data_IF_363350661398
#
_entry.id   IF_363350661398
#
_cell.length_a   1.000
_cell.length_b   1.000
_cell.length_c   1.000
_cell.angle_alpha   90.00
_cell.angle_beta   90.00
_cell.angle_gamma   90.00
#
_symmetry.space_group_name_H-M   'P 1'
#
loop_
_entity.id
_entity.type
_entity.pdbx_description
1 polymer ?
#
# COMPACT_ATOMS: atom_id res chain seq x y z
N UNK A 1 2.68 25.05 -7.76
CA UNK A 1 1.75 24.09 -7.95
C UNK A 1 2.25 23.11 -9.40
N UNK A 2 3.29 23.98 -9.96
CA UNK A 2 3.86 23.09 -11.19
C UNK A 2 4.22 21.76 -10.67
N UNK A 3 5.32 22.18 -9.64
CA UNK A 3 6.10 20.83 -9.30
C UNK A 3 5.63 19.67 -8.64
N UNK A 4 4.69 19.39 -8.02
CA UNK A 4 3.52 18.77 -7.95
C UNK A 4 3.03 17.67 -8.97
N UNK A 5 2.10 18.23 -10.08
CA UNK A 5 2.04 17.76 -11.32
C UNK A 5 3.16 17.64 -12.32
N UNK A 6 3.91 18.02 -12.06
CA UNK A 6 4.90 17.66 -13.26
C UNK A 6 6.06 15.87 -12.44
N UNK A 7 6.09 16.17 -11.12
CA UNK A 7 6.36 15.16 -10.61
C UNK A 7 5.52 13.99 -10.51
N UNK A 8 4.42 14.61 -10.25
CA UNK A 8 3.31 13.11 -10.78
C UNK A 8 3.28 12.73 -11.53
N UNK A 9 3.63 13.19 -13.02
CA UNK A 9 3.36 13.11 -14.30
C UNK A 9 4.77 12.13 -14.42
N UNK A 10 5.71 12.37 -13.93
CA UNK A 10 6.97 12.01 -14.38
C UNK A 10 6.89 10.10 -13.73
N UNK A 11 6.22 9.82 -12.77
CA UNK A 11 6.19 8.93 -11.50
C UNK A 11 4.86 8.12 -12.82
N UNK A 12 3.79 8.49 -13.35
CA UNK A 12 3.57 8.04 -13.73
C UNK A 12 3.85 7.59 -15.25
N UNK A 13 4.59 8.10 -15.54
CA UNK A 13 5.59 8.37 -16.76
C UNK A 13 6.16 6.57 -16.98
N UNK A 14 7.18 6.89 -15.76
CA UNK A 14 8.11 5.71 -15.13
C UNK A 14 7.40 4.35 -14.91
N UNK A 15 6.14 4.34 -14.46
CA UNK A 15 5.27 3.33 -14.46
C UNK A 15 4.61 2.22 -16.05
N UNK A 16 4.54 3.18 -16.51
CA UNK A 16 4.10 3.12 -17.80
C UNK A 16 4.95 2.45 -18.70
N UNK A 17 5.97 3.09 -18.44
CA UNK A 17 7.22 2.83 -19.15
C UNK A 17 7.81 1.52 -18.67
N UNK A 18 8.04 1.09 -16.96
CA UNK A 18 8.57 -0.49 -16.88
C UNK A 18 7.32 -1.39 -17.04
N UNK A 19 5.78 -0.76 -16.98
CA UNK A 19 4.45 -1.84 -16.92
C UNK A 19 5.23 -2.91 -18.93
N UNK A 20 5.25 -1.63 -19.84
CA UNK A 20 5.45 -1.77 -20.94
C UNK A 20 6.74 -2.68 -21.55
N UNK A 21 8.03 -1.90 -20.80
CA UNK A 21 9.28 -3.41 -20.51
C UNK A 21 8.70 -4.52 -20.25
N UNK A 22 7.63 -4.76 -19.55
CA UNK A 22 7.41 -6.17 -18.88
C UNK A 22 6.51 -6.44 -19.09
N UNK A 23 6.05 -6.55 -20.57
CA UNK A 23 4.96 -6.89 -21.31
C UNK A 23 3.62 -7.04 -20.80
N UNK A 24 3.45 -5.72 -19.76
CA UNK A 24 2.31 -5.75 -19.35
C UNK A 24 1.36 -4.62 -19.91
N UNK A 25 0.09 -4.66 -19.44
CA UNK A 25 -0.21 -3.58 -20.24
C UNK A 25 -0.73 -2.50 -19.21
N UNK A 26 -0.97 -1.13 -20.11
CA UNK A 26 -0.96 0.33 -19.44
C UNK A 26 -2.37 -0.13 -18.46
N UNK A 27 -2.27 0.41 -17.01
CA UNK A 27 -2.94 0.27 -15.97
C UNK A 27 -3.00 -0.89 -15.36
N UNK A 28 -1.89 -2.15 -15.65
CA UNK A 28 -1.86 -2.70 -14.65
C UNK A 28 -1.06 -2.98 -13.15
N UNK A 29 -0.34 -1.51 -13.74
CA UNK A 29 -0.02 -0.88 -12.14
C UNK A 29 -0.54 0.11 -11.63
N UNK A 30 -1.05 -0.18 -10.14
CA UNK A 30 -1.55 1.29 -9.65
C UNK A 30 -0.37 2.20 -8.57
N UNK A 31 -0.64 3.73 -8.59
CA UNK A 31 0.25 4.30 -8.00
C UNK A 31 -0.37 4.30 -6.50
N UNK A 32 -0.18 4.34 -5.45
CA UNK A 32 -0.18 4.57 -4.21
C UNK A 32 1.01 6.05 -4.00
N UNK A 33 0.25 7.30 -3.99
CA UNK A 33 0.50 9.08 -3.34
C UNK A 33 0.96 8.54 -1.75
N UNK A 34 2.53 8.10 -1.45
CA UNK A 34 3.25 8.19 -0.10
C UNK A 34 2.85 9.88 0.35
N UNK A 35 1.81 10.57 1.42
CA UNK A 35 1.79 11.62 1.46
C UNK A 35 1.74 11.71 3.09
N UNK A 36 2.74 10.82 4.12
CA UNK A 36 2.95 10.58 5.00
C UNK A 36 3.64 12.15 5.21
N UNK A 37 3.57 13.03 6.69
CA UNK A 37 4.49 14.25 6.56
C UNK A 37 4.42 15.84 5.85
N UNK A 38 3.24 15.24 4.89
CA UNK A 38 2.84 16.34 4.05
C UNK A 38 1.70 16.77 4.45
N UNK A 39 0.77 17.98 4.39
CA UNK A 39 -0.36 18.51 4.47
C UNK A 39 -1.48 18.22 3.64
N UNK A 40 -2.45 18.33 4.02
CA UNK A 40 -3.44 18.38 3.74
C UNK A 40 -4.11 18.72 2.36
N UNK A 41 -3.50 20.37 2.06
CA UNK A 41 -3.07 20.94 1.02
C UNK A 41 -2.56 20.24 0.13
N UNK A 42 -1.05 19.90 -0.09
CA UNK A 42 -0.85 18.72 -0.65
C UNK A 42 -1.25 17.91 -1.24
N UNK A 43 -1.70 16.93 -0.17
CA UNK A 43 -2.73 16.08 -0.89
C UNK A 43 -3.97 16.46 -1.61
N UNK A 44 -4.69 17.62 -1.22
CA UNK A 44 -5.21 18.49 -2.85
C UNK A 44 -4.82 18.71 -3.80
N UNK A 45 -3.62 19.15 -3.72
CA UNK A 45 -2.66 19.65 -4.89
C UNK A 45 -2.50 18.58 -6.21
N UNK A 46 -2.00 17.29 -5.29
CA UNK A 46 -1.67 16.38 -6.18
C UNK A 46 -3.12 15.23 -6.70
N UNK A 47 -4.49 15.40 -5.36
CA UNK A 47 -5.37 14.69 -6.24
C UNK A 47 -6.09 15.38 -7.08
N UNK A 48 -5.92 17.01 -7.05
CA UNK A 48 -6.51 17.35 -8.66
C UNK A 48 -5.74 17.70 -9.75
N UNK A 49 -4.70 16.93 -10.02
CA UNK A 49 -4.05 16.40 -11.03
C UNK A 49 -4.38 14.57 -11.35
N UNK A 50 -5.31 14.43 -10.57
CA UNK A 50 -5.88 13.08 -10.93
C UNK A 50 -6.13 12.13 -10.24
N UNK A 51 -4.93 12.15 -9.13
CA UNK A 51 -4.47 10.94 -8.47
C UNK A 51 -6.06 10.56 -7.15
N UNK A 52 -6.08 9.48 -6.83
CA UNK A 52 -6.75 9.20 -5.69
C UNK A 52 -6.34 8.63 -4.77
N UNK A 53 -5.66 7.34 -4.84
CA UNK A 53 -5.23 6.52 -3.73
C UNK A 53 -3.68 7.15 -3.22
N UNK A 54 -4.03 7.47 -1.78
CA UNK A 54 -3.34 8.21 -0.57
C UNK A 54 -2.81 7.37 0.32
N UNK A 55 -1.34 7.14 0.70
CA UNK A 55 -0.91 6.02 1.50
C UNK A 55 -0.55 6.78 3.17
N UNK A 56 -0.82 6.64 4.04
CA UNK A 56 -0.56 7.43 5.12
C UNK A 56 0.52 6.28 6.53
N UNK A 57 1.54 6.69 6.91
CA UNK A 57 1.85 5.96 8.34
C UNK A 57 1.73 6.03 9.16
N UNK A 58 1.80 7.58 10.03
CA UNK A 58 1.33 7.61 11.05
C UNK A 58 -0.66 8.04 10.82
N UNK A 59 -0.94 6.80 11.75
CA UNK A 59 -2.43 6.69 11.74
C UNK A 59 -3.17 8.23 12.04
N UNK A 60 -2.53 8.70 12.97
CA UNK A 60 -3.56 10.18 13.66
C UNK A 60 -3.31 11.30 12.94
N UNK A 61 -1.99 11.69 12.13
CA UNK A 61 -1.97 12.41 10.67
C UNK A 61 -3.07 12.57 9.48
N UNK A 62 -2.84 10.39 9.57
CA UNK A 62 -3.71 10.48 8.40
C UNK A 62 -5.51 10.72 8.40
N UNK A 63 -6.29 10.10 9.62
CA UNK A 63 -7.07 10.83 9.87
C UNK A 63 -7.81 12.16 10.13
N UNK A 64 -6.63 12.78 10.79
CA UNK A 64 -6.68 14.32 10.34
C UNK A 64 -6.82 14.71 9.24
N UNK A 65 -6.14 14.41 8.41
CA UNK A 65 -5.89 14.34 6.84
C UNK A 65 -7.54 13.87 6.13
N UNK A 66 -7.82 13.01 6.35
CA UNK A 66 -9.36 12.47 5.67
C UNK A 66 -10.15 13.40 6.13
N UNK A 67 -10.46 13.24 7.89
CA UNK A 67 -11.54 14.16 8.13
C UNK A 67 -11.43 15.80 7.72
N UNK A 68 -10.40 16.56 7.85
CA UNK A 68 -10.37 17.58 6.74
C UNK A 68 -10.43 18.05 5.28
N UNK A 69 -9.98 16.48 4.55
CA UNK A 69 -10.39 16.55 3.18
C UNK A 69 -12.18 16.56 3.02
N UNK A 70 -12.72 15.15 3.39
CA UNK A 70 -14.02 15.08 3.93
C UNK A 70 -14.80 15.99 3.89
N UNK A 71 -14.39 17.04 4.54
CA UNK A 71 -15.58 18.23 4.71
C UNK A 71 -15.40 19.28 4.12
N UNK A 72 -14.51 18.75 3.05
CA UNK A 72 -14.10 20.05 1.61
C UNK A 72 -15.12 19.47 0.53
N UNK A 73 -16.02 20.24 0.21
CA UNK A 73 -17.28 20.05 -0.69
C UNK A 73 -17.03 19.55 -2.17
N UNK A 74 -15.41 20.68 -2.83
CA UNK A 74 -15.27 20.29 -3.69
C UNK A 74 -13.64 19.05 -4.05
N UNK A 75 -13.38 18.67 -2.66
CA UNK A 75 -12.52 16.84 -3.06
C UNK A 75 -13.16 15.95 -4.39
N UNK A 76 -12.71 15.67 -4.75
CA UNK A 76 -13.02 14.17 -5.22
C UNK A 76 -13.05 13.17 -3.93
N UNK A 77 -13.60 12.12 -3.70
CA UNK A 77 -13.62 10.87 -3.37
C UNK A 77 -11.91 10.24 -3.35
N UNK A 78 -11.13 10.07 -2.32
CA UNK A 78 -10.18 9.59 -2.22
C UNK A 78 -10.30 8.41 -2.01
N UNK A 79 -9.35 7.23 -1.90
CA UNK A 79 -9.20 6.01 -1.21
C UNK A 79 -7.72 6.34 -0.47
N UNK A 80 -8.20 6.32 0.97
CA UNK A 80 -6.99 5.89 2.01
C UNK A 80 -6.15 4.89 2.83
N UNK A 81 -5.00 4.46 2.34
CA UNK A 81 -4.00 3.23 2.67
C UNK A 81 -3.67 3.81 3.76
N UNK A 82 -3.54 3.06 4.88
CA UNK A 82 -2.46 2.68 6.28
C UNK A 82 -1.60 1.52 5.44
N UNK A 83 -0.38 2.30 5.44
CA UNK A 83 0.67 1.87 5.06
C UNK A 83 1.68 1.88 6.81
N UNK A 84 1.64 2.23 7.49
CA UNK A 84 2.21 2.36 8.52
C UNK A 84 1.69 1.04 9.46
N UNK A 85 2.60 0.73 10.75
CA UNK A 85 2.46 -0.10 11.54
C UNK A 85 1.07 -0.27 12.38
N UNK A 86 0.19 -0.71 12.44
CA UNK A 86 -1.26 -0.73 13.02
C UNK A 86 -0.89 -1.33 14.56
N UNK A 87 -0.89 -0.44 15.73
CA UNK A 87 -0.81 -1.03 16.96
C UNK A 87 -1.97 -1.41 17.71
N UNK A 88 -2.80 -2.41 18.22
CA UNK A 88 -3.63 -2.68 18.98
C UNK A 88 -4.85 -1.85 19.41
N UNK A 89 -4.11 -0.53 20.24
CA UNK A 89 -5.25 0.59 20.47
C UNK A 89 -5.24 1.93 19.33
N UNK A 90 -5.11 1.34 18.27
CA UNK A 90 -5.15 2.37 17.10
C UNK A 90 -6.54 1.15 16.18
N UNK A 91 -6.21 0.16 16.69
CA UNK A 91 -6.80 -0.52 15.41
C UNK A 91 -8.55 0.34 14.91
N UNK A 92 -9.19 0.72 15.98
CA UNK A 92 -10.48 1.48 15.78
C UNK A 92 -10.27 2.94 14.81
N UNK A 93 -9.33 3.51 15.07
CA UNK A 93 -9.31 5.09 14.35
C UNK A 93 -8.96 4.43 12.64
N UNK A 94 -8.11 3.16 12.50
CA UNK A 94 -7.84 2.66 10.85
C UNK A 94 -9.24 1.69 10.44
N UNK A 95 -10.08 1.27 11.59
CA UNK A 95 -11.17 0.49 10.81
C UNK A 95 -12.23 1.30 10.26
N UNK A 96 -12.37 2.80 11.00
CA UNK A 96 -13.27 3.63 10.73
C UNK A 96 -12.79 4.81 10.16
N UNK A 97 -11.68 5.05 9.46
CA UNK A 97 -11.56 6.01 8.53
C UNK A 97 -10.52 5.37 7.20
N UNK A 98 -9.92 4.63 7.32
CA UNK A 98 -9.52 4.01 6.46
C UNK A 98 -9.92 3.31 5.52
N UNK A 99 -9.73 2.80 4.20
CA UNK A 99 -10.30 2.18 3.38
C UNK A 99 -9.30 0.96 2.63
N UNK A 100 -8.33 0.98 3.34
CA UNK A 100 -7.12 -0.18 2.94
C UNK A 100 -6.10 0.21 4.18
N UNK A 101 -5.60 -1.33 4.98
CA UNK A 101 -4.79 -1.57 5.57
C UNK A 101 -3.86 -2.45 4.96
N UNK A 102 -2.29 -2.17 4.63
CA UNK A 102 -1.09 -2.82 3.84
C UNK A 102 -0.32 -4.00 4.61
N UNK A 103 -0.48 -3.81 6.12
CA UNK A 103 0.47 -3.77 7.29
C UNK A 103 0.09 -4.87 8.02
N UNK A 104 -0.98 -5.49 7.97
CA UNK A 104 -1.54 -6.73 8.36
C UNK A 104 -0.52 -7.72 8.69
N UNK A 105 -0.03 -8.03 10.06
CA UNK A 105 0.45 -8.53 10.45
C UNK A 105 0.82 -9.96 11.42
N UNK A 106 -0.57 -9.79 11.71
CA UNK A 106 -0.77 -10.67 12.89
C UNK A 106 -2.26 -11.22 12.80
N UNK A 107 -3.47 -11.81 13.17
CA UNK A 107 -4.74 -12.34 13.60
C UNK A 107 -5.34 -11.69 14.44
N UNK A 108 -5.15 -11.61 15.84
CA UNK A 108 -5.36 -10.56 16.51
C UNK A 108 -5.74 -8.80 15.77
N UNK A 109 -5.15 -8.08 15.20
CA UNK A 109 -5.33 -7.48 14.51
C UNK A 109 -6.27 -7.37 13.62
N UNK A 110 -6.04 -7.98 12.82
CA UNK A 110 -7.19 -8.64 11.66
C UNK A 110 -8.39 -8.54 12.50
N UNK A 111 -8.88 -9.88 13.44
CA UNK A 111 -9.87 -9.70 14.04
C UNK A 111 -10.39 -8.08 14.69
N UNK A 112 -9.85 -7.48 15.32
CA UNK A 112 -9.79 -6.31 15.91
C UNK A 112 -10.60 -5.14 14.77
N UNK A 113 -9.38 -5.12 13.57
CA UNK A 113 -10.45 -4.34 12.49
C UNK A 113 -11.29 -5.12 12.38
N UNK A 114 -11.99 -5.80 11.73
CA UNK A 114 -12.74 -6.56 11.58
C UNK A 114 -14.03 -6.27 12.64
N UNK A 115 -14.04 -6.62 13.25
CA UNK A 115 -15.16 -6.52 14.72
C UNK A 115 -15.18 -4.79 14.74
N UNK A 116 -14.33 -4.12 14.42
CA UNK A 116 -14.86 -2.21 15.01
C UNK A 116 -14.99 -1.77 13.14
N UNK A 117 -14.80 -2.74 12.43
CA UNK A 117 -15.23 -1.61 11.00
C UNK A 117 -16.32 -1.61 10.70
N UNK A 118 -17.25 -0.13 11.22
CA UNK A 118 -18.48 0.04 10.94
C UNK A 118 -19.54 -0.84 9.42
N UNK A 119 -20.63 -0.96 10.46
CA UNK A 119 -21.78 -1.50 9.36
C UNK A 119 -22.40 -0.83 7.77
N UNK A 120 -21.94 0.24 8.30
CA UNK A 120 -22.55 1.04 6.92
C UNK A 120 -21.05 1.43 5.88
N UNK A 121 -19.93 1.29 6.39
CA UNK A 121 -18.68 0.85 5.27
C UNK A 121 -18.88 -0.17 4.78
N UNK A 122 -17.94 0.29 3.71
CA UNK A 122 -17.75 -1.26 2.79
C UNK A 122 -17.04 -1.93 3.93
N UNK A 123 -16.29 -3.51 3.41
CA UNK A 123 -15.34 -3.94 4.60
C UNK A 123 -14.07 -3.60 3.88
N UNK A 124 -13.23 -3.53 4.96
CA UNK A 124 -11.76 -3.03 4.74
C UNK A 124 -10.80 -3.37 4.30
N UNK A 125 -10.43 -3.23 3.03
CA UNK A 125 -9.32 -3.97 2.00
C UNK A 125 -7.85 -4.03 3.13
N UNK A 126 -7.12 -4.94 2.58
CA UNK A 126 -6.04 -5.87 3.21
C UNK A 126 -5.25 -6.58 2.57
N UNK A 127 -3.63 -6.06 2.92
CA UNK A 127 -3.03 -6.72 2.46
C UNK A 127 -1.95 -7.60 3.70
N UNK A 128 -1.50 -8.49 3.53
CA UNK A 128 -0.73 -9.13 5.36
C UNK A 128 0.62 -8.71 4.49
N UNK A 129 1.26 -8.00 5.27
CA UNK A 129 2.90 -7.55 5.06
C UNK A 129 3.73 -8.97 5.58
N UNK A 130 4.95 -8.90 4.61
CA UNK A 130 5.78 -10.46 4.70
C UNK A 130 7.09 -9.70 4.78
N UNK A 131 7.39 -10.12 5.78
CA UNK A 131 8.72 -10.11 6.25
C UNK A 131 9.69 -11.01 5.22
N UNK A 132 9.84 -10.52 4.00
CA UNK A 132 10.41 -11.43 3.18
C UNK A 132 12.25 -11.90 2.54
N UNK A 133 12.48 -10.90 3.60
CA UNK A 133 14.52 -11.21 3.92
C UNK A 133 14.46 -11.83 5.03
N UNK A 134 13.78 -12.38 5.63
CA UNK A 134 13.92 -13.03 7.43
C UNK A 134 14.74 -12.60 8.21
N UNK A 135 14.87 -11.21 8.20
CA UNK A 135 15.43 -10.67 9.57
C UNK A 135 14.57 -10.54 10.84
N UNK A 136 14.99 -10.59 11.87
CA UNK A 136 14.26 -10.94 12.94
C UNK A 136 13.78 -9.96 13.47
N UNK A 137 14.37 -8.35 12.91
CA UNK A 137 13.90 -6.84 13.24
C UNK A 137 12.88 -6.90 12.41
N UNK A 138 12.66 -7.43 11.25
CA UNK A 138 11.72 -6.65 10.03
C UNK A 138 10.41 -6.84 10.48
N UNK A 139 9.37 -6.07 10.24
CA UNK A 139 8.09 -5.82 10.45
C UNK A 139 7.72 -6.99 9.36
N UNK A 140 6.36 -7.90 9.87
CA UNK A 140 5.55 -8.71 8.86
C UNK A 140 5.73 -10.55 9.54
N UNK A 141 4.80 -10.79 8.92
CA UNK A 141 4.86 -12.51 9.41
C UNK A 141 5.81 -13.51 8.13
N UNK A 142 6.87 -14.44 8.85
CA UNK A 142 7.38 -15.30 7.75
C UNK A 142 6.80 -16.00 6.57
N UNK A 143 7.36 -15.66 5.35
CA UNK A 143 6.73 -16.36 3.98
C UNK A 143 6.26 -17.79 4.59
N UNK A 144 7.01 -18.89 5.53
CA UNK A 144 5.90 -19.53 5.75
C UNK A 144 5.03 -19.81 6.40
N UNK A 145 4.43 -18.38 7.35
CA UNK A 145 3.29 -18.83 7.44
C UNK A 145 2.00 -17.73 6.77
N UNK A 146 2.80 -16.94 5.85
CA UNK A 146 1.84 -16.31 5.21
C UNK A 146 -0.12 -16.64 4.94
N UNK A 147 0.24 -18.35 4.36
CA UNK A 147 -0.70 -19.04 3.64
C UNK A 147 -1.78 -19.26 5.41
N UNK A 148 -1.23 -19.47 6.43
CA UNK A 148 -1.92 -19.73 7.59
C UNK A 148 -2.56 -18.45 8.40
N UNK A 149 -2.11 -17.60 8.18
CA UNK A 149 -2.85 -16.35 8.22
C UNK A 149 -4.09 -16.13 7.21
N UNK A 150 -3.64 -15.72 6.06
CA UNK A 150 -4.56 -15.57 4.85
C UNK A 150 -5.51 -16.66 5.11
N UNK A 151 -5.79 -17.59 5.81
CA UNK A 151 -6.51 -18.66 5.68
C UNK A 151 -7.53 -18.06 6.72
N UNK A 152 -7.27 -17.63 8.07
CA UNK A 152 -7.69 -17.04 9.16
C UNK A 152 -8.42 -15.74 8.56
N UNK A 153 -7.70 -14.91 8.18
CA UNK A 153 -8.27 -13.32 7.70
C UNK A 153 -9.23 -13.53 6.33
N UNK A 154 -9.38 -14.53 5.90
CA UNK A 154 -9.93 -14.72 4.33
C UNK A 154 -11.49 -15.36 5.40
N UNK A 155 -11.54 -15.73 6.43
CA UNK A 155 -12.57 -15.42 7.58
C UNK A 155 -13.75 -14.77 7.88
N UNK A 156 -13.13 -13.59 7.66
CA UNK A 156 -13.21 -12.64 8.20
C UNK A 156 -14.13 -11.31 7.40
N UNK A 157 -15.74 -11.12 7.54
CA UNK A 157 -16.51 -10.77 6.73
C UNK A 157 -16.74 -9.57 6.33
N UNK A 158 -16.43 -8.85 7.07
CA UNK A 158 -15.54 -7.26 7.30
C UNK A 158 -14.34 -6.84 6.79
N UNK A 159 -13.27 -7.65 6.51
CA UNK A 159 -11.95 -7.62 5.68
C UNK A 159 -12.34 -8.58 4.25
N UNK A 160 -11.95 -7.57 3.09
CA UNK A 160 -11.68 -8.15 2.22
C UNK A 160 -9.97 -8.75 1.95
N UNK A 161 -9.83 -9.29 1.80
CA UNK A 161 -8.44 -10.06 1.86
C UNK A 161 -8.08 -9.53 0.18
N UNK A 162 -7.04 -8.88 0.13
CA UNK A 162 -6.80 -8.64 -1.46
C UNK A 162 -5.63 -8.97 -2.04
N UNK A 163 -4.47 -9.08 -0.73
CA UNK A 163 -2.85 -9.72 -1.32
C UNK A 163 -2.13 -9.17 -0.26
N UNK A 164 -0.85 -9.03 -0.61
CA UNK A 164 0.05 -9.16 0.05
C UNK A 164 0.96 -8.01 0.06
N UNK A 165 2.34 -6.93 0.99
CA UNK A 165 2.69 -6.14 1.00
C UNK A 165 4.16 -6.51 1.40
N UNK A 166 5.01 -6.01 1.08
CA UNK A 166 6.83 -6.39 1.22
C UNK A 166 7.28 -4.73 1.18
N UNK A 167 8.35 -4.87 2.19
CA UNK A 167 9.51 -4.04 2.18
C UNK A 167 10.82 -4.34 2.68
N UNK A 168 11.51 -4.57 1.08
CA UNK A 168 12.59 -5.61 1.65
C UNK A 168 14.04 -4.58 1.90
N UNK A 169 14.59 -5.41 2.35
CA UNK A 169 15.93 -4.17 2.70
C UNK A 169 16.20 -3.20 0.96
N UNK A 170 17.06 -2.45 0.63
CA UNK A 170 17.66 -2.13 -0.37
C UNK A 170 18.89 -3.15 -0.65
N UNK A 171 18.76 -3.19 -1.83
CA UNK A 171 19.76 -4.03 -2.84
C UNK A 171 20.38 -3.33 -4.16
N UNK A 172 21.75 -3.02 -4.31
CA UNK A 172 22.13 -2.20 -5.38
C UNK A 172 22.12 -3.46 -6.64
N UNK A 173 21.46 -2.28 -7.84
CA UNK A 173 21.47 -3.03 -8.95
C UNK A 173 20.23 -4.05 -9.42
N UNK A 174 19.87 -3.38 -10.49
CA UNK A 174 18.32 -4.19 -10.99
C UNK A 174 18.21 -5.40 -11.14
N UNK A 175 19.14 -6.20 -11.60
CA UNK A 175 18.82 -7.79 -11.24
C UNK A 175 18.57 -8.51 -9.75
N UNK A 176 19.45 -7.84 -9.26
CA UNK A 176 19.33 -8.25 -7.09
C UNK A 176 17.98 -7.21 -6.83
N UNK A 177 17.58 -6.44 -7.20
CA UNK A 177 16.24 -5.99 -6.63
C UNK A 177 15.27 -6.86 -7.53
N UNK A 178 15.09 -7.41 -8.68
CA UNK A 178 14.26 -8.33 -8.97
C UNK A 178 13.93 -9.05 -8.26
N UNK A 179 15.38 -10.10 -8.17
CA UNK A 179 15.46 -11.59 -6.92
C UNK A 179 14.38 -11.34 -5.92
N UNK A 180 14.53 -10.17 -5.21
CA UNK A 180 14.10 -9.65 -4.00
C UNK A 180 12.58 -9.79 -4.52
N UNK A 181 12.27 -9.01 -5.30
CA UNK A 181 10.73 -8.64 -5.36
C UNK A 181 10.11 -10.44 -6.01
N UNK A 182 11.08 -11.11 -6.31
CA UNK A 182 10.45 -12.14 -7.38
C UNK A 182 10.06 -13.17 -6.13
N UNK A 183 10.87 -13.35 -4.85
CA UNK A 183 10.37 -13.89 -3.80
C UNK A 183 9.19 -13.39 -2.86
N UNK A 184 9.01 -12.42 -3.13
CA UNK A 184 7.41 -11.67 -2.90
C UNK A 184 6.17 -12.09 -3.96
N UNK A 185 6.09 -12.08 -5.21
CA UNK A 185 5.78 -12.97 -6.18
C UNK A 185 5.29 -14.09 -5.90
N UNK A 186 6.01 -15.26 -5.66
CA UNK A 186 6.17 -16.40 -5.33
C UNK A 186 5.26 -16.79 -4.21
N UNK A 187 5.37 -16.21 -3.33
CA UNK A 187 4.77 -15.95 -1.93
C UNK A 187 2.97 -15.79 -2.33
N UNK A 188 3.34 -14.63 -3.13
CA UNK A 188 1.60 -14.52 -3.60
C UNK A 188 0.86 -15.17 -4.56
N UNK A 189 1.58 -15.76 -5.19
CA UNK A 189 1.50 -17.15 -6.11
C UNK A 189 1.03 -18.29 -5.28
N UNK A 190 1.40 -18.64 -4.24
CA UNK A 190 1.43 -19.63 -3.71
C UNK A 190 0.31 -19.93 -2.86
N UNK A 191 -0.08 -18.68 -2.19
CA UNK A 191 -1.35 -17.89 -1.53
C UNK A 191 -2.74 -17.83 -2.44
N UNK A 192 -2.54 -17.26 -3.71
CA UNK A 192 -3.19 -17.22 -4.73
C UNK A 192 -3.88 -19.03 -5.04
N UNK A 193 -2.89 -19.73 -5.55
CA UNK A 193 -3.22 -21.13 -5.79
C UNK A 193 -3.94 -21.97 -4.56
N UNK A 194 -3.26 -21.73 -3.70
CA UNK A 194 -4.01 -22.80 -2.34
C UNK A 194 -5.34 -22.07 -1.56
N UNK A 195 -5.68 -20.79 -2.03
CA UNK A 195 -7.27 -20.08 -1.03
C UNK A 195 -8.01 -19.57 -2.51
N UNK A 196 -7.67 -19.26 -3.64
CA UNK A 196 -7.97 -18.59 -4.70
C UNK A 196 -8.92 -17.78 -4.54
N UNK A 197 -8.76 -16.76 -3.06
CA UNK A 197 -9.73 -15.46 -3.11
C UNK A 197 -10.52 -14.73 -4.14
N UNK A 198 -11.33 -14.49 -3.95
CA UNK A 198 -12.29 -13.66 -5.03
C UNK A 198 -11.43 -12.39 -5.41
N UNK A 199 -10.94 -11.33 -4.73
CA UNK A 199 -10.21 -10.27 -4.80
C UNK A 199 -8.14 -10.75 -4.80
N UNK A 200 -7.79 -11.54 -4.85
CA UNK A 200 -6.97 -11.71 -4.48
C UNK A 200 -5.82 -10.98 -6.02
N UNK A 201 -5.63 -9.68 -6.27
CA UNK A 201 -5.12 -9.45 -7.21
C UNK A 201 -4.16 -8.12 -6.94
N UNK A 202 -3.82 -8.17 -5.53
CA UNK A 202 -2.61 -6.79 -5.08
C UNK A 202 -1.73 -7.17 -4.59
N UNK A 203 0.00 -6.88 -5.23
CA UNK A 203 1.24 -7.15 -4.82
C UNK A 203 1.84 -6.19 -4.33
N UNK A 204 1.23 -5.33 -3.14
CA UNK A 204 1.93 -3.87 -3.33
C UNK A 204 3.60 -4.31 -2.87
N UNK A 205 3.86 -3.83 -3.56
CA UNK A 205 5.60 -3.47 -3.60
C UNK A 205 6.21 -2.61 -4.56
N UNK A 206 7.38 -1.90 -4.33
CA UNK A 206 8.48 -0.96 -5.06
C UNK A 206 8.36 0.39 -4.48
N UNK A 207 9.00 1.15 -4.45
CA UNK A 207 9.08 2.21 -4.16
C UNK A 207 10.22 2.95 -5.19
N UNK A 208 10.13 4.17 -4.48
CA UNK A 208 10.57 5.55 -5.65
C UNK A 208 12.08 5.13 -6.23
N UNK A 209 12.57 4.06 -5.56
CA UNK A 209 14.10 3.50 -5.80
C UNK A 209 13.85 2.02 -6.68
N UNK A 210 13.11 1.35 -6.38
CA UNK A 210 12.90 0.21 -6.93
C UNK A 210 11.51 -0.46 -7.97
N UNK A 211 10.98 0.35 -8.43
CA UNK A 211 9.71 0.28 -8.15
C UNK A 211 9.88 -0.16 -9.81
N UNK A 212 10.32 -0.39 -10.80
CA UNK A 212 10.90 -0.75 -11.84
C UNK A 212 11.11 -2.07 -11.84
N UNK A 213 12.13 -2.49 -11.15
CA UNK A 213 12.04 -4.33 -11.25
C UNK A 213 11.31 -4.98 -10.34
N UNK A 214 10.19 -3.78 -9.56
CA UNK A 214 9.35 -4.45 -8.35
C UNK A 214 8.19 -4.48 -9.79
N UNK A 215 7.59 -3.75 -10.21
CA UNK A 215 7.11 -3.55 -11.67
C UNK A 215 7.36 -5.04 -12.61
N UNK A 216 8.76 -5.09 -12.82
CA UNK A 216 9.10 -6.30 -13.77
C UNK A 216 8.94 -7.47 -12.87
N UNK A 217 9.23 -8.01 -11.83
CA UNK A 217 8.87 -8.83 -10.64
C UNK A 217 7.37 -9.15 -9.99
N UNK A 218 6.26 -8.52 -10.77
CA UNK A 218 4.78 -8.38 -10.56
C UNK A 218 4.35 -7.49 -9.71
N UNK A 219 4.87 -6.47 -9.20
CA UNK A 219 4.06 -5.79 -8.74
C UNK A 219 2.81 -5.06 -9.26
N UNK A 220 1.54 -4.83 -8.76
CA UNK A 220 0.26 -4.48 -8.99
C UNK A 220 -0.10 -3.34 -8.18
N UNK A 221 0.76 -2.79 -7.15
CA UNK A 221 0.90 -1.31 -6.74
C UNK A 221 2.05 -0.56 -5.60
N UNK A 222 2.56 0.12 -6.55
CA UNK A 222 3.52 0.98 -6.23
C UNK A 222 3.69 2.14 -5.08
N UNK A 223 4.84 2.16 -4.40
CA UNK A 223 4.67 3.62 -3.81
C UNK A 223 5.36 4.16 -3.10
N UNK A 224 5.05 5.37 -3.92
CA UNK A 224 5.90 6.77 -4.49
C UNK A 224 5.27 8.12 -3.71
N UNK A 225 6.27 8.17 -2.39
CA UNK A 225 6.00 9.52 -2.07
C UNK A 225 7.08 10.91 -2.39
N UNK A 226 8.52 10.41 -2.28
CA UNK A 226 9.47 11.33 -2.56
C UNK A 226 9.88 11.87 -3.87
N UNK A 227 9.44 11.10 -4.64
CA UNK A 227 9.43 11.33 -6.13
C UNK A 227 8.20 12.52 -6.34
N UNK A 228 7.13 12.21 -5.55
CA UNK A 228 6.04 13.38 -5.87
C UNK A 228 5.90 14.45 -5.27
N UNK A 229 6.32 13.79 -3.55
CA UNK A 229 5.77 15.43 -2.55
C UNK A 229 7.37 15.82 -2.92
N UNK A 230 8.68 15.85 -3.29
CA UNK A 230 9.91 16.32 -2.28
C UNK A 230 10.25 15.21 -1.46
N UNK A 231 11.72 15.76 -1.14
CA UNK A 231 12.47 15.57 -0.22
C UNK A 231 11.71 16.25 1.59
N UNK A 232 11.97 15.35 2.04
CA UNK A 232 11.12 16.08 3.93
C UNK A 232 11.84 17.79 4.28
N UNK A 233 11.36 18.55 4.55
CA UNK A 233 12.09 19.48 5.48
C UNK A 233 11.37 19.07 6.73
N UNK A 234 12.71 18.86 6.91
CA UNK A 234 12.51 18.67 9.08
C UNK A 234 12.35 20.40 9.25
N UNK A 235 11.66 20.65 10.40
CA UNK A 235 11.75 21.73 10.64
C UNK A 235 12.97 21.67 12.09
N UNK A 236 13.62 22.73 11.93
CA UNK A 236 15.29 22.59 13.01
C UNK A 236 14.77 22.70 14.25
#
# INVERSE_FOLDING_TARGET
MTHLSDNLSHVQARIAAASMASGRGLGSVHLLAVSKTFGADDVRAVAACGQRDFGENYIQEGVEKITKLAAQTHTPALVWHCIGPVQSNKTKLVAEHFDWVHTLDRLKIAQRLNDQRPPHLPALQVCIQVNIDGGDTKSGVAATEVLALAREVAKLPRLTLRGLMTIPDPVDGFDAQVAVHSKARAVFDQVKAALNPPQFDTLSMGMTGDLEAAIQAGSTLVRVGTAIFGGRTYPA
#
